data_IF_122340925594
#
_entry.id   IF_122340925594
#
_cell.length_a   1.000
_cell.length_b   1.000
_cell.length_c   1.000
_cell.angle_alpha   90.00
_cell.angle_beta   90.00
_cell.angle_gamma   90.00
#
_symmetry.space_group_name_H-M   'P 1'
#
loop_
_entity.id
_entity.type
_entity.pdbx_description
1 polymer ?
#
# COMPACT_ATOMS: atom_id res chain seq x y z
N UNK A 1 9.49 -14.24 -14.61
CA UNK A 1 9.06 -12.80 -13.69
C UNK A 1 8.66 -12.97 -12.57
N UNK A 2 8.99 -11.42 -11.51
CA UNK A 2 8.92 -11.70 -10.40
C UNK A 2 7.46 -11.53 -9.91
N UNK A 3 6.50 -12.80 -9.29
CA UNK A 3 5.40 -12.43 -9.12
C UNK A 3 5.07 -11.80 -7.75
N UNK A 4 4.51 -11.01 -7.27
CA UNK A 4 4.29 -9.63 -6.15
C UNK A 4 3.16 -9.72 -5.57
N UNK A 5 2.75 -10.75 -4.97
CA UNK A 5 1.11 -11.79 -4.49
C UNK A 5 1.53 -11.82 -3.03
N UNK A 6 0.72 -11.89 -2.12
CA UNK A 6 0.56 -12.09 -0.56
C UNK A 6 0.31 -13.90 -1.27
N UNK A 7 1.32 -14.60 -0.11
CA UNK A 7 1.35 -15.88 -0.19
C UNK A 7 1.29 -16.87 0.94
N UNK A 8 0.43 -17.70 0.83
CA UNK A 8 0.20 -18.84 1.65
C UNK A 8 0.65 -18.42 3.49
N UNK A 9 0.41 -18.08 4.41
CA UNK A 9 0.88 -18.27 6.01
C UNK A 9 1.95 -16.90 5.86
N UNK A 10 1.46 -15.90 5.00
CA UNK A 10 2.31 -14.76 5.12
C UNK A 10 2.10 -13.54 6.22
N UNK A 11 3.20 -13.64 7.14
CA UNK A 11 3.25 -12.81 8.48
C UNK A 11 3.47 -11.07 8.19
N UNK A 12 4.27 -11.22 7.65
CA UNK A 12 4.96 -9.77 7.08
C UNK A 12 4.10 -9.14 5.97
N UNK A 13 4.46 -7.53 5.86
CA UNK A 13 4.20 -6.96 4.06
C UNK A 13 4.89 -8.02 2.85
N UNK A 14 4.34 -7.62 1.95
CA UNK A 14 4.33 -8.11 0.85
C UNK A 14 6.13 -7.52 0.54
N UNK A 15 7.21 -7.96 -0.44
CA UNK A 15 7.98 -7.96 -0.70
C UNK A 15 8.12 -6.16 -1.50
N UNK A 16 9.05 -5.56 -0.92
CA UNK A 16 8.63 -4.13 -1.57
C UNK A 16 9.75 -3.89 -3.17
N UNK A 17 8.50 -3.23 -3.85
CA UNK A 17 9.50 -3.07 -5.15
C UNK A 17 9.56 -1.45 -5.90
N UNK A 18 9.48 -0.69 -4.56
CA UNK A 18 9.37 0.87 -4.98
C UNK A 18 10.44 1.11 -3.84
N UNK A 19 11.03 1.98 -3.90
CA UNK A 19 12.11 2.74 -2.95
C UNK A 19 11.34 3.38 -1.61
N UNK A 20 9.95 3.55 -1.93
CA UNK A 20 8.99 4.00 -0.92
C UNK A 20 8.14 2.82 0.00
N UNK A 21 7.76 1.99 -0.41
CA UNK A 21 7.98 0.69 -0.41
C UNK A 21 8.47 0.11 0.92
N UNK A 22 9.86 0.24 0.65
CA UNK A 22 11.14 -0.51 1.47
C UNK A 22 11.01 0.91 2.38
N UNK A 23 10.91 2.13 2.14
CA UNK A 23 10.86 2.95 3.66
C UNK A 23 9.73 2.21 4.41
N UNK A 24 8.58 2.70 3.75
CA UNK A 24 7.45 2.02 4.58
C UNK A 24 8.06 1.03 5.71
N UNK A 25 8.18 -0.16 4.68
CA UNK A 25 8.34 -1.50 5.71
C UNK A 25 9.69 -0.89 7.03
N UNK A 26 10.55 -0.17 6.57
CA UNK A 26 11.68 -0.15 7.39
C UNK A 26 10.76 0.94 8.51
N UNK A 27 10.22 1.92 8.02
CA UNK A 27 9.40 2.66 9.52
C UNK A 27 8.35 2.07 10.36
N UNK A 28 7.87 0.67 9.66
CA UNK A 28 7.06 -0.14 10.63
C UNK A 28 7.50 -0.72 11.24
N UNK A 29 8.58 -1.94 10.72
CA UNK A 29 9.70 -1.91 11.72
C UNK A 29 10.49 -1.32 13.17
N UNK A 30 10.72 -0.25 12.47
CA UNK A 30 11.44 0.63 13.56
C UNK A 30 9.89 0.66 14.61
N UNK A 31 8.98 1.34 14.06
CA UNK A 31 7.51 1.53 14.91
C UNK A 31 7.31 0.01 16.06
N UNK A 32 6.96 -1.08 15.23
CA UNK A 32 7.09 -2.42 16.16
C UNK A 32 7.62 -2.33 16.98
N UNK A 33 9.22 -2.15 16.95
CA UNK A 33 10.15 -2.46 17.96
C UNK A 33 9.17 -1.56 19.27
N UNK A 34 9.42 0.01 18.98
CA UNK A 34 8.74 0.72 19.80
C UNK A 34 7.80 0.06 20.90
N UNK A 35 6.61 -0.59 19.83
CA UNK A 35 5.22 -0.98 20.37
C UNK A 35 5.60 -2.42 21.06
N UNK A 36 6.35 -3.39 20.55
CA UNK A 36 6.88 -4.67 21.40
C UNK A 36 7.60 -4.30 23.04
N UNK A 37 8.38 -3.36 22.50
CA UNK A 37 8.79 -2.40 23.73
C UNK A 37 8.16 -2.29 25.00
N UNK A 38 7.17 -1.49 24.27
CA UNK A 38 5.82 -1.46 25.97
C UNK A 38 5.43 -2.33 26.14
N UNK A 39 4.51 -3.16 25.23
CA UNK A 39 3.83 -3.69 25.50
C UNK A 39 4.49 -4.93 26.48
N UNK A 40 6.03 -5.18 25.90
CA UNK A 40 6.45 -5.84 26.88
C UNK A 40 6.62 -5.57 28.78
N UNK A 41 7.29 -4.30 28.49
CA UNK A 41 7.11 -3.45 29.56
C UNK A 41 6.12 -3.63 30.05
N UNK A 42 4.46 -3.54 30.02
CA UNK A 42 3.51 -3.36 30.67
C UNK A 42 2.88 -4.35 31.29
N UNK A 43 3.11 -5.63 30.30
CA UNK A 43 2.98 -7.02 30.67
C UNK A 43 4.02 -7.20 32.52
N UNK A 44 4.94 -7.23 31.96
CA UNK A 44 6.26 -7.62 33.28
C UNK A 44 5.57 -6.86 34.45
N UNK A 45 5.12 -5.39 34.06
CA UNK A 45 4.63 -4.89 35.16
C UNK A 45 3.46 -5.32 35.79
N UNK A 46 2.42 -5.42 34.86
CA UNK A 46 1.53 -6.16 35.77
C UNK A 46 1.55 -7.69 36.07
N UNK A 47 2.14 -8.42 35.21
CA UNK A 47 2.66 -10.10 35.97
C UNK A 47 3.62 -9.50 37.41
N UNK A 48 4.58 -8.63 37.86
CA UNK A 48 4.91 -8.44 39.00
C UNK A 48 4.38 -7.85 40.12
N UNK A 49 3.03 -7.30 39.93
CA UNK A 49 2.28 -6.75 40.54
C UNK A 49 1.55 -8.05 41.25
N UNK A 50 0.71 -8.78 40.31
CA UNK A 50 0.12 -9.97 40.49
C UNK A 50 0.59 -10.88 41.29
N UNK A 51 2.27 -11.03 40.95
CA UNK A 51 2.90 -11.72 42.18
C UNK A 51 3.55 -11.45 43.67
N UNK A 52 3.52 -9.79 43.45
CA UNK A 52 3.91 -9.44 44.82
C UNK A 52 2.66 -9.61 45.89
N UNK A 53 3.42 -9.59 47.35
CA UNK A 53 3.06 -10.34 48.34
C UNK A 53 3.08 -8.88 49.07
N UNK A 54 3.95 -8.21 48.91
CA UNK A 54 3.76 -7.06 50.03
C UNK A 54 3.20 -5.80 49.93
N UNK A 55 1.97 -5.32 50.95
CA UNK A 55 1.31 -4.22 50.53
C UNK A 55 1.30 -2.87 51.27
N UNK A 56 1.30 -2.40 50.60
CA UNK A 56 1.82 -0.84 51.10
C UNK A 56 0.03 0.18 50.53
N UNK A 57 -0.24 0.77 51.57
CA UNK A 57 -1.65 1.28 51.50
C UNK A 57 -1.94 2.86 51.34
N UNK A 58 -0.48 3.29 51.87
CA UNK A 58 -0.34 4.92 52.20
C UNK A 58 0.39 5.16 50.99
N UNK A 59 0.68 4.78 49.97
CA UNK A 59 1.19 5.74 49.13
C UNK A 59 -0.24 6.14 47.84
N UNK A 60 -0.46 7.48 48.30
CA UNK A 60 -1.79 8.39 47.53
C UNK A 60 -0.86 8.80 46.56
N UNK A 61 0.12 9.43 46.30
CA UNK A 61 0.46 10.78 45.40
C UNK A 61 1.93 10.12 44.96
N UNK A 62 3.05 10.49 43.79
CA UNK A 62 3.88 10.29 43.65
C UNK A 62 4.43 11.28 42.46
N UNK A 63 4.53 12.93 42.49
CA UNK A 63 4.84 13.71 41.07
C UNK A 63 5.57 13.15 40.67
N UNK A 64 6.89 12.88 41.08
CA UNK A 64 8.39 12.22 40.58
C UNK A 64 8.03 11.10 39.53
N UNK A 65 6.61 9.87 39.52
CA UNK A 65 6.78 8.89 39.42
C UNK A 65 5.58 9.73 37.96
N UNK A 66 4.50 10.17 37.95
CA UNK A 66 3.48 10.78 37.27
C UNK A 66 5.13 11.70 36.22
N UNK A 67 5.60 12.68 36.48
CA UNK A 67 6.52 13.08 36.11
C UNK A 67 7.38 12.30 34.36
N UNK A 68 7.68 11.72 35.23
CA UNK A 68 8.78 9.93 34.15
C UNK A 68 7.60 9.64 33.37
N UNK A 69 6.60 8.89 33.54
CA UNK A 69 5.68 8.60 32.83
C UNK A 69 4.88 9.45 31.94
N UNK A 70 5.29 10.64 31.79
CA UNK A 70 4.32 11.97 31.04
C UNK A 70 5.40 11.77 30.06
N UNK A 71 6.72 12.32 30.29
CA UNK A 71 7.73 12.64 29.47
C UNK A 71 8.55 11.54 28.60
N UNK A 72 8.35 10.50 29.55
CA UNK A 72 8.75 9.15 28.61
C UNK A 72 8.09 8.46 27.31
N UNK A 73 6.91 8.25 27.31
CA UNK A 73 5.96 8.68 26.21
C UNK A 73 6.22 9.51 25.34
N UNK A 74 6.44 10.73 25.77
CA UNK A 74 6.15 11.98 24.90
C UNK A 74 7.24 11.95 24.00
N UNK A 75 8.59 11.58 24.41
CA UNK A 75 10.12 11.43 23.86
C UNK A 75 9.92 9.61 22.73
N UNK A 76 9.19 8.58 23.33
CA UNK A 76 8.92 7.84 22.18
C UNK A 76 8.00 8.45 20.71
N UNK A 77 6.83 8.95 20.98
CA UNK A 77 6.43 9.59 20.23
C UNK A 77 6.75 10.64 19.16
N UNK A 78 7.89 11.51 19.66
CA UNK A 78 9.11 12.33 18.71
C UNK A 78 9.66 11.19 17.96
N UNK A 79 10.13 10.40 18.39
CA UNK A 79 11.44 9.06 17.79
C UNK A 79 10.36 8.55 16.56
N UNK A 80 9.11 8.11 16.62
CA UNK A 80 8.18 7.58 15.80
C UNK A 80 8.14 8.80 15.06
N UNK A 81 7.37 9.46 15.84
CA UNK A 81 7.06 10.78 14.34
C UNK A 81 7.90 11.27 13.00
N UNK A 82 9.56 11.67 13.69
CA UNK A 82 10.43 12.22 12.79
C UNK A 82 10.54 11.37 11.40
N UNK A 83 10.68 9.67 11.66
CA UNK A 83 10.84 9.21 10.35
C UNK A 83 9.45 8.89 9.54
N UNK A 84 8.42 9.16 10.06
CA UNK A 84 7.09 9.14 9.71
C UNK A 84 6.76 10.52 8.63
N UNK A 85 7.32 11.14 9.21
CA UNK A 85 6.83 12.90 8.49
C UNK A 85 8.37 13.04 7.46
N UNK A 86 9.32 12.57 7.54
CA UNK A 86 10.13 12.30 6.33
C UNK A 86 9.86 11.35 5.24
N UNK A 87 9.19 10.49 5.57
CA UNK A 87 8.11 9.56 4.29
C UNK A 87 7.49 10.04 4.18
N UNK A 88 6.24 11.00 4.53
CA UNK A 88 5.08 11.55 4.06
C UNK A 88 5.22 12.65 3.19
N UNK A 89 6.45 13.54 3.23
CA UNK A 89 7.40 14.78 2.48
C UNK A 89 7.83 13.72 1.36
N UNK A 90 8.55 12.50 1.07
CA UNK A 90 9.18 12.01 0.57
C UNK A 90 7.31 11.33 -0.91
N UNK A 91 6.89 11.31 -0.38
CA UNK A 91 5.53 10.24 -0.79
C UNK A 91 4.94 11.51 -1.52
N UNK A 92 4.60 13.23 -0.97
CA UNK A 92 4.17 13.71 -1.74
C UNK A 92 4.92 14.88 -2.65
N UNK A 93 6.19 14.54 -3.17
CA UNK A 93 7.12 15.14 -3.96
C UNK A 93 6.91 14.37 -5.49
N UNK A 94 6.32 14.59 -6.14
CA UNK A 94 6.01 14.65 -8.00
C UNK A 94 6.75 15.38 -8.81
N UNK A 95 7.96 14.50 -8.55
CA UNK A 95 9.21 15.20 -9.37
C UNK A 95 9.09 15.24 -11.07
N UNK A 96 8.78 15.52 -11.93
CA UNK A 96 8.46 15.31 -13.25
C UNK A 96 8.55 14.13 -13.44
N UNK A 97 7.16 13.30 -13.95
CA UNK A 97 7.01 12.35 -14.24
C UNK A 97 7.00 12.18 -15.69
N UNK A 98 7.35 10.69 -16.25
CA UNK A 98 7.98 10.41 -17.33
C UNK A 98 6.38 9.88 -18.48
N UNK A 99 5.45 9.40 -17.54
CA UNK A 99 4.45 9.02 -17.50
C UNK A 99 3.32 8.75 -17.31
N UNK A 100 2.11 9.54 -17.55
CA UNK A 100 1.01 10.10 -17.16
C UNK A 100 0.03 8.72 -17.44
N UNK A 101 -0.67 7.85 -16.34
CA UNK A 101 -1.67 6.78 -16.33
C UNK A 101 -2.60 6.96 -15.30
N UNK A 102 -4.23 7.22 -16.23
CA UNK A 102 -5.29 7.65 -15.10
C UNK A 102 -5.67 5.90 -15.05
N UNK A 103 -6.58 6.01 -13.75
CA UNK A 103 -7.00 4.59 -13.35
C UNK A 103 -8.40 5.08 -12.88
N UNK A 104 -9.45 4.53 -13.74
CA UNK A 104 -10.98 4.91 -13.47
C UNK A 104 -11.81 3.86 -12.96
N UNK A 105 -12.29 3.67 -11.64
CA UNK A 105 -12.93 3.06 -10.58
C UNK A 105 -14.68 2.77 -11.14
N UNK A 106 -15.22 1.86 -11.76
CA UNK A 106 -16.30 1.26 -12.17
C UNK A 106 -17.01 0.22 -11.16
N UNK A 107 -17.86 -0.08 -11.29
CA UNK A 107 -19.21 -1.08 -10.52
C UNK A 107 -18.49 -2.00 -11.64
N UNK A 108 -18.63 -2.92 -11.63
CA UNK A 108 -17.05 -3.71 -10.76
C UNK A 108 -16.07 -4.23 -11.53
N UNK A 109 -15.47 -2.95 -11.89
CA UNK A 109 -14.07 -2.68 -12.70
C UNK A 109 -12.86 -1.50 -12.83
N UNK A 110 -11.77 -1.76 -13.56
CA UNK A 110 -11.14 -0.75 -13.29
C UNK A 110 -11.13 -0.33 -15.29
N UNK A 111 -11.14 0.84 -15.48
CA UNK A 111 -10.36 1.11 -16.72
C UNK A 111 -9.19 2.24 -16.30
N UNK A 112 -8.44 1.91 -17.63
CA UNK A 112 -7.42 3.05 -17.70
C UNK A 112 -6.76 3.54 -18.62
N UNK A 113 -6.57 4.73 -18.00
CA UNK A 113 -6.46 5.80 -19.89
C UNK A 113 -4.86 5.99 -19.73
N UNK A 114 -4.00 6.32 -21.11
CA UNK A 114 -2.64 6.62 -20.90
C UNK A 114 -2.88 7.52 -22.20
N UNK A 115 -3.51 8.75 -21.59
CA UNK A 115 -3.15 10.11 -22.47
C UNK A 115 -2.37 10.62 -22.95
N UNK A 116 -0.83 10.47 -22.23
CA UNK A 116 0.47 10.36 -23.10
C UNK A 116 0.64 9.96 -24.47
N UNK A 117 0.15 8.96 -24.74
CA UNK A 117 -0.05 8.22 -25.85
C UNK A 117 -0.71 7.39 -26.60
N UNK A 118 -1.28 8.40 -27.53
CA UNK A 118 -2.15 7.77 -28.31
C UNK A 118 -3.63 7.94 -27.88
N UNK A 119 -4.13 7.91 -26.65
CA UNK A 119 -5.28 8.00 -25.83
C UNK A 119 -5.67 6.27 -26.10
N UNK A 120 -4.96 5.57 -25.50
CA UNK A 120 -5.09 4.78 -25.20
C UNK A 120 -5.82 3.95 -24.04
N UNK A 121 -6.80 3.24 -24.34
CA UNK A 121 -8.20 3.46 -23.30
C UNK A 121 -8.86 2.08 -23.37
N UNK A 122 -8.76 1.03 -22.00
CA UNK A 122 -9.19 -0.35 -22.00
C UNK A 122 -9.58 -0.17 -20.43
N UNK A 123 -10.68 -1.26 -20.42
CA UNK A 123 -11.40 -1.87 -19.30
C UNK A 123 -10.41 -3.10 -18.53
N UNK A 124 -10.39 -3.51 -17.86
CA UNK A 124 -9.64 -4.39 -17.00
C UNK A 124 -10.72 -4.90 -16.05
N UNK A 125 -11.39 -6.36 -16.38
CA UNK A 125 -12.35 -7.43 -15.30
C UNK A 125 -11.92 -8.51 -15.33
N UNK A 126 -11.82 -8.84 -13.59
CA UNK A 126 -11.59 -10.12 -13.31
C UNK A 126 -11.79 -11.21 -14.20
N UNK A 127 -10.94 -12.36 -14.41
CA UNK A 127 -11.13 -13.10 -15.25
C UNK A 127 -12.38 -13.93 -14.33
N UNK A 128 -12.97 -14.73 -15.13
CA UNK A 128 -14.08 -16.08 -14.37
C UNK A 128 -12.90 -16.97 -14.29
N UNK A 129 -13.61 -18.04 -12.86
CA UNK A 129 -12.41 -18.85 -12.30
C UNK A 129 -12.80 -20.13 -13.13
N UNK A 130 -13.85 -19.97 -14.20
CA UNK A 130 -13.63 -21.14 -14.63
C UNK A 130 -12.87 -21.45 -16.14
N UNK A 131 -12.12 -19.73 -16.33
CA UNK A 131 -11.85 -19.49 -17.58
C UNK A 131 -10.57 -19.45 -17.24
N UNK A 132 -10.12 -19.49 -15.85
CA UNK A 132 -8.37 -19.61 -15.49
C UNK A 132 -7.65 -20.48 -16.05
N UNK A 133 -6.45 -20.47 -16.20
CA UNK A 133 -5.71 -21.51 -16.47
C UNK A 133 -4.77 -22.14 -15.08
N UNK A 134 -4.18 -23.17 -15.13
CA UNK A 134 -3.58 -23.88 -14.28
C UNK A 134 -2.34 -22.92 -13.31
N UNK A 135 -1.99 -21.61 -14.21
CA UNK A 135 -0.82 -20.75 -13.41
C UNK A 135 -1.69 -19.46 -13.23
N UNK A 136 -3.10 -19.74 -12.67
CA UNK A 136 -3.15 -17.80 -12.98
C UNK A 136 -4.05 -18.49 -11.53
N UNK A 137 -4.01 -16.83 -11.12
CA UNK A 137 -4.19 -16.84 -9.11
C UNK A 137 -6.21 -16.23 -9.29
N UNK A 138 -6.61 -17.28 -8.75
CA UNK A 138 -7.96 -17.08 -8.35
C UNK A 138 -8.55 -15.65 -7.71
N UNK A 139 -10.01 -14.50 -8.52
CA UNK A 139 -9.80 -13.77 -7.86
C UNK A 139 -8.86 -12.46 -8.43
N UNK A 140 -7.71 -12.14 -8.55
CA UNK A 140 -6.72 -11.57 -8.80
C UNK A 140 -6.25 -11.39 -10.38
N UNK A 141 -6.50 -12.62 -11.65
CA UNK A 141 -6.35 -12.13 -12.49
C UNK A 141 -7.38 -11.36 -13.18
N UNK A 142 -7.02 -10.65 -14.26
CA UNK A 142 -7.94 -9.69 -14.48
C UNK A 142 -7.42 -10.46 -16.79
N UNK A 143 -8.08 -10.21 -17.57
CA UNK A 143 -8.92 -9.98 -18.80
C UNK A 143 -7.52 -9.17 -19.27
N UNK A 144 -7.22 -7.29 -19.21
CA UNK A 144 -6.30 -6.80 -19.72
C UNK A 144 -6.01 -5.98 -18.63
N UNK A 145 -4.57 -6.58 -18.29
CA UNK A 145 -3.44 -5.99 -17.49
C UNK A 145 -2.73 -4.53 -17.94
N UNK A 146 -2.70 -3.94 -16.93
CA UNK A 146 -2.00 -2.89 -17.37
C UNK A 146 -0.08 -2.59 -17.00
N UNK A 147 0.30 -2.48 -18.65
CA UNK A 147 1.44 -2.17 -18.93
C UNK A 147 2.08 -1.09 -18.68
N UNK A 148 3.37 -1.26 -17.45
CA UNK A 148 4.19 -0.04 -17.10
C UNK A 148 5.26 -0.44 -17.21
N UNK A 149 6.51 0.84 -17.89
CA UNK A 149 7.77 0.38 -17.70
C UNK A 149 8.40 -0.02 -16.63
N UNK A 150 9.52 -0.59 -15.72
CA UNK A 150 10.53 -0.24 -14.31
C UNK A 150 11.40 1.02 -14.94
N UNK A 151 11.87 1.12 -13.84
CA UNK A 151 12.79 1.90 -13.83
C UNK A 151 12.43 3.60 -14.49
N UNK A 152 11.36 3.20 -14.39
CA UNK A 152 10.25 5.03 -14.63
C UNK A 152 9.61 5.51 -14.09
N UNK A 153 9.49 6.79 -13.47
CA UNK A 153 8.32 7.44 -12.96
C UNK A 153 7.20 7.37 -13.84
N UNK A 154 6.29 7.06 -12.95
CA UNK A 154 4.60 7.04 -13.42
C UNK A 154 3.73 7.89 -12.83
N UNK A 155 3.24 8.60 -12.62
CA UNK A 155 1.86 9.64 -12.20
C UNK A 155 1.07 8.96 -12.76
N UNK A 156 0.12 8.04 -11.60
CA UNK A 156 -1.20 7.79 -11.15
C UNK A 156 -1.90 8.52 -10.77
N UNK A 157 -3.15 8.63 -11.65
CA UNK A 157 -4.41 9.59 -11.54
C UNK A 157 -5.28 8.97 -11.18
N UNK A 158 -6.02 8.94 -10.14
CA UNK A 158 -7.51 8.03 -9.48
C UNK A 158 -8.40 8.80 -9.32
N UNK A 159 -9.47 8.26 -10.36
CA UNK A 159 -10.87 8.81 -10.12
C UNK A 159 -12.13 7.46 -10.25
N UNK A 160 -13.35 7.76 -10.12
CA UNK A 160 -14.21 7.36 -10.05
C UNK A 160 -15.50 7.90 -11.17
N UNK A 161 -16.23 7.04 -11.67
CA UNK A 161 -17.37 7.25 -12.37
C UNK A 161 -18.76 6.83 -11.55
N UNK A 162 -19.01 6.06 -10.89
CA UNK A 162 -19.94 6.23 -10.20
C UNK A 162 -19.58 6.20 -8.46
N UNK A 163 -19.35 5.16 -7.72
CA UNK A 163 -19.27 5.55 -6.30
C UNK A 163 -17.58 5.40 -5.72
N UNK A 164 -17.30 5.38 -4.68
CA UNK A 164 -15.70 5.43 -4.11
C UNK A 164 -15.27 4.67 -4.31
N UNK A 165 -14.13 4.40 -5.05
CA UNK A 165 -13.66 2.92 -5.13
C UNK A 165 -12.14 3.17 -4.43
N UNK A 166 -10.85 2.42 -3.93
CA UNK A 166 -9.65 2.50 -3.71
C UNK A 166 -8.71 1.92 -4.94
N UNK A 167 -7.91 2.32 -5.05
CA UNK A 167 -6.74 1.93 -6.48
C UNK A 167 -5.49 1.38 -5.34
N UNK A 168 -5.40 0.14 -5.46
CA UNK A 168 -4.10 -0.18 -4.17
C UNK A 168 -3.73 -1.58 -4.66
N UNK A 169 -2.01 -1.13 -4.35
CA UNK A 169 -1.24 -2.33 -5.12
C UNK A 169 0.12 -2.51 -4.05
N UNK A 170 -0.10 -3.55 -3.05
CA UNK A 170 0.66 -3.28 -1.48
C UNK A 170 1.98 -3.54 -1.52
N UNK A 171 2.40 -4.14 -3.01
CA UNK A 171 4.03 -4.27 -3.06
C UNK A 171 4.41 -3.25 -3.96
N UNK A 172 3.42 -2.34 -4.35
CA UNK A 172 4.14 -0.99 -4.56
C UNK A 172 4.04 0.71 -3.77
N UNK A 173 3.06 -0.17 -2.18
CA UNK A 173 3.43 0.75 -1.61
C UNK A 173 2.32 1.94 -1.83
N UNK A 174 1.09 1.74 -2.59
CA UNK A 174 0.25 2.41 -3.52
C UNK A 174 -1.23 1.95 -2.99
N UNK A 175 -2.24 3.04 -2.37
CA UNK A 175 -3.13 3.16 -2.27
C UNK A 175 -3.78 4.16 -2.26
N UNK A 176 -4.79 4.59 -3.19
CA UNK A 176 -5.52 6.03 -4.02
C UNK A 176 -6.87 6.24 -3.78
N UNK A 177 -7.56 6.37 -3.12
CA UNK A 177 -9.02 6.67 -3.20
C UNK A 177 -9.48 6.66 -5.03
N UNK A 178 -10.34 6.51 -5.53
CA UNK A 178 -10.92 6.88 -6.58
C UNK A 178 -12.39 7.72 -6.12
N UNK A 179 -12.66 8.83 -6.60
CA UNK A 179 -13.60 9.43 -5.99
C UNK A 179 -14.48 10.18 -6.91
N UNK A 180 -15.99 9.79 -6.92
CA UNK A 180 -16.35 10.52 -8.09
C UNK A 180 -16.30 12.43 -8.09
N UNK A 181 -16.26 12.82 -9.16
CA UNK A 181 -15.80 14.05 -9.22
C UNK A 181 -14.76 14.70 -8.53
N UNK A 182 -13.62 14.20 -8.35
CA UNK A 182 -12.08 14.60 -7.62
C UNK A 182 -11.53 13.22 -8.51
N UNK A 183 -10.02 13.77 -9.03
CA UNK A 183 -8.57 13.30 -9.50
C UNK A 183 -7.77 13.09 -8.01
N UNK A 184 -7.21 12.09 -7.78
CA UNK A 184 -6.46 12.06 -6.28
C UNK A 184 -4.86 11.64 -7.79
N UNK A 185 -3.73 12.40 -7.00
CA UNK A 185 -2.31 11.94 -7.71
C UNK A 185 -1.65 11.22 -7.02
N UNK A 186 -0.82 10.33 -7.69
CA UNK A 186 0.29 9.85 -6.38
C UNK A 186 1.73 9.41 -7.79
N UNK A 187 2.57 9.22 -7.38
CA UNK A 187 3.82 8.53 -8.41
C UNK A 187 4.26 7.37 -7.55
N UNK A 188 4.57 6.08 -8.96
CA UNK A 188 5.34 5.35 -8.77
C UNK A 188 6.32 5.36 -9.35
N UNK A 189 7.38 4.25 -9.15
CA UNK A 189 8.48 4.30 -9.41
C UNK A 189 8.65 2.47 -9.19
N UNK A 190 8.45 1.51 -9.97
CA UNK A 190 9.18 0.12 -9.98
C UNK A 190 10.65 -0.37 -10.16
N UNK A 191 11.05 -0.80 -9.18
CA UNK A 191 12.76 -0.90 -9.50
C UNK A 191 12.66 -2.29 -10.25
N UNK A 192 11.91 -3.67 -10.43
CA UNK A 192 12.19 -4.66 -11.12
C UNK A 192 10.84 -4.86 -11.96
N UNK A 193 11.17 -5.66 -13.30
CA UNK A 193 10.05 -6.45 -13.76
C UNK A 193 9.58 -7.45 -13.12
N UNK A 194 7.96 -7.71 -13.47
CA UNK A 194 7.35 -8.55 -12.67
C UNK A 194 6.17 -8.46 -12.74
N UNK A 195 5.07 -9.25 -12.19
CA UNK A 195 3.34 -8.85 -12.05
C UNK A 195 3.25 -8.41 -10.63
N UNK A 196 2.47 -7.57 -10.69
CA UNK A 196 2.11 -6.71 -9.18
C UNK A 196 0.66 -6.29 -9.36
N UNK A 197 -0.15 -7.26 -8.11
CA UNK A 197 -1.35 -7.82 -7.76
C UNK A 197 -1.65 -6.88 -6.82
N UNK A 198 -3.15 -6.14 -7.26
CA UNK A 198 -3.69 -5.53 -6.09
C UNK A 198 -5.31 -5.79 -6.47
N UNK A 199 -6.03 -4.93 -4.97
CA UNK A 199 -7.88 -5.00 -4.78
C UNK A 199 -8.22 -3.80 -4.81
N UNK A 200 -9.20 -3.56 -5.09
CA UNK A 200 -10.22 -2.30 -4.63
C UNK A 200 -10.16 -2.32 -2.77
N UNK A 201 -9.69 -1.71 -2.30
CA UNK A 201 -9.81 -1.09 -1.10
C UNK A 201 -10.71 -0.41 -0.45
N UNK A 202 -11.84 0.05 -1.31
CA UNK A 202 -13.18 0.48 -0.14
C UNK A 202 -14.31 0.34 -0.97
N UNK A 203 -15.47 -0.07 0.31
CA UNK A 203 -16.50 -0.83 -0.09
C UNK A 203 -17.30 -0.42 -1.25
N UNK A 204 -17.00 -0.85 -2.73
CA UNK A 204 -18.45 -0.58 -3.26
C UNK A 204 -19.49 -1.32 -4.47
N UNK A 205 -20.03 -1.82 -3.61
CA UNK A 205 -21.00 -3.00 -3.39
C UNK A 205 -21.03 -4.07 -4.11
N UNK A 206 -22.03 -5.34 -4.43
CA UNK A 206 -21.95 -6.33 -4.79
C UNK A 206 -20.81 -7.33 -5.28
N UNK A 207 -20.04 -6.76 -5.70
CA UNK A 207 -19.20 -7.55 -6.73
C UNK A 207 -17.52 -6.55 -6.08
N UNK A 208 -17.97 -5.88 -4.52
CA UNK A 208 -16.49 -5.19 -4.12
C UNK A 208 -15.29 -6.19 -4.18
N UNK A 209 -15.12 -7.44 -3.66
CA UNK A 209 -14.09 -8.28 -3.88
C UNK A 209 -13.39 -8.93 -5.12
N UNK A 210 -14.19 -8.60 -6.00
CA UNK A 210 -14.21 -9.41 -7.78
C UNK A 210 -13.67 -8.36 -8.87
N UNK A 211 -13.14 -6.88 -8.53
CA UNK A 211 -12.41 -5.84 -8.84
C UNK A 211 -10.85 -6.09 -8.92
N UNK A 212 -9.77 -6.88 -9.39
CA UNK A 212 -8.71 -6.51 -9.17
C UNK A 212 -7.97 -6.07 -10.00
N UNK A 213 -6.68 -5.47 -9.79
CA UNK A 213 -5.71 -4.63 -10.17
C UNK A 213 -4.72 -5.68 -10.55
N UNK A 214 -4.11 -5.58 -11.94
CA UNK A 214 -2.74 -5.76 -12.19
C UNK A 214 -1.94 -5.17 -13.26
N UNK A 215 -0.66 -4.85 -12.61
CA UNK A 215 0.01 -4.65 -13.34
C UNK A 215 1.58 -5.57 -13.54
N UNK A 216 1.27 -4.94 -15.08
CA UNK A 216 2.87 -6.06 -15.83
C UNK A 216 4.22 -4.70 -15.71
N UNK A 217 5.33 -4.78 -14.84
CA UNK A 217 6.34 -4.23 -15.28
C UNK A 217 7.53 -4.75 -16.49
N UNK A 218 7.50 -4.04 -17.52
CA UNK A 218 8.48 -4.39 -18.33
C UNK A 218 9.64 -3.37 -18.86
N UNK A 219 10.61 -3.84 -19.52
CA UNK A 219 11.78 -2.84 -19.95
C UNK A 219 10.85 -1.76 -20.74
N UNK A 220 11.43 -0.83 -21.33
CA UNK A 220 10.90 0.68 -22.38
C UNK A 220 10.80 -0.01 -23.44
N UNK A 221 11.47 -0.80 -23.95
CA UNK A 221 11.43 -1.22 -25.32
C UNK A 221 9.84 -2.41 -25.42
N UNK A 222 9.82 -3.38 -24.72
CA UNK A 222 8.62 -4.07 -24.37
C UNK A 222 7.26 -3.12 -24.39
N UNK A 223 7.60 -1.87 -23.72
CA UNK A 223 6.22 -1.06 -23.54
C UNK A 223 6.18 -0.31 -24.39
N UNK A 224 7.45 0.19 -25.47
CA UNK A 224 6.50 0.98 -26.56
C UNK A 224 6.37 -0.20 -27.72
N UNK A 225 7.04 -1.13 -27.55
CA UNK A 225 6.26 -2.63 -28.98
C UNK A 225 4.33 -2.75 -28.29
N UNK A 226 4.51 -2.40 -27.22
CA UNK A 226 3.28 -2.96 -26.72
C UNK A 226 2.31 -1.68 -27.05
N UNK A 227 2.97 -0.24 -27.20
CA UNK A 227 1.90 0.86 -27.51
C UNK A 227 1.69 0.96 -28.98
N UNK A 228 2.56 0.50 -29.63
CA UNK A 228 2.43 0.41 -30.90
C UNK A 228 1.52 -0.47 -31.78
N UNK A 229 1.86 -1.39 -31.01
CA UNK A 229 0.23 -2.91 -31.31
C UNK A 229 -1.28 -2.68 -30.71
N UNK A 230 -1.31 -1.54 -29.50
CA UNK A 230 -2.02 -1.58 -28.82
C UNK A 230 -3.28 -0.33 -30.20
#
# INVERSE_FOLDING_TARGET
IFLMIALWNMISFQDPATPIMEQLIIFHDHTMMILIMITTGVLYMISSLLTNKLINRNMLESQMIELIWTILPALMLITIALPSLKILYLLEEINKPLISMKAIGHQWYWSYELSDFKNIEFDSYMKNTKSLMDNEYRLLEVDNRIILPFNTKTRILVTSLDVIHSWTVPALGIKIDGTPGRINQGSIMMTRPGLYYGQCSEICGANHSFMPIMIESVNMKSFMMWLKNF
#
